data_IF_831572494258
#
_entry.id   IF_831572494258
#
_cell.length_a   1.000
_cell.length_b   1.000
_cell.length_c   1.000
_cell.angle_alpha   90.00
_cell.angle_beta   90.00
_cell.angle_gamma   90.00
#
_symmetry.space_group_name_H-M   'P 1'
#
loop_
_entity.id
_entity.type
_entity.pdbx_description
1 polymer ?
#
# COMPACT_ATOMS: atom_id res chain seq x y z
N UNK A 1 6.02 23.23 8.85
CA UNK A 1 5.24 23.76 8.43
C UNK A 1 4.09 22.74 8.69
N UNK A 2 2.43 22.76 9.05
CA UNK A 2 1.59 21.87 9.12
C UNK A 2 0.74 21.48 7.43
N UNK A 3 1.27 22.42 6.33
CA UNK A 3 0.74 21.97 5.45
C UNK A 3 1.70 21.21 4.60
N UNK A 4 3.17 21.42 4.70
CA UNK A 4 3.35 20.33 4.42
C UNK A 4 3.88 19.09 4.89
N UNK A 5 3.52 18.73 6.24
CA UNK A 5 2.92 17.55 6.95
C UNK A 5 1.32 17.31 6.31
N UNK A 6 0.47 17.70 6.24
CA UNK A 6 -0.65 17.65 5.64
C UNK A 6 -0.46 16.73 4.07
N UNK A 7 0.33 17.46 2.85
CA UNK A 7 0.61 17.25 1.62
C UNK A 7 1.20 15.57 1.99
N UNK A 8 2.29 15.61 2.68
CA UNK A 8 2.98 14.28 3.19
C UNK A 8 2.33 13.61 3.80
N UNK A 9 1.05 13.51 4.38
CA UNK A 9 0.18 12.39 4.51
C UNK A 9 -1.04 11.71 3.40
N UNK A 10 -1.17 12.32 2.71
CA UNK A 10 -1.72 12.34 1.43
C UNK A 10 -0.65 11.44 0.58
N UNK A 11 0.24 11.91 0.08
CA UNK A 11 1.33 11.27 -0.77
C UNK A 11 1.69 9.54 -0.27
N UNK A 12 1.58 9.50 1.00
CA UNK A 12 1.95 8.58 1.51
C UNK A 12 0.67 7.44 1.46
N UNK A 13 -0.31 8.16 1.98
CA UNK A 13 -1.68 7.44 1.76
C UNK A 13 -1.73 7.07 0.65
N UNK A 14 -1.59 7.16 -0.39
CA UNK A 14 -1.93 6.97 -1.65
C UNK A 14 -1.28 6.03 -2.41
N UNK A 15 0.42 6.08 -2.28
CA UNK A 15 1.15 5.11 -2.43
C UNK A 15 0.98 4.13 -1.51
N UNK A 16 0.84 3.69 -0.14
CA UNK A 16 0.49 2.71 0.75
C UNK A 16 -0.93 2.09 0.12
N UNK A 17 -1.84 2.72 -0.40
CA UNK A 17 -2.77 2.39 -0.85
C UNK A 17 -3.04 0.97 -2.09
N UNK A 18 -2.15 1.58 -2.75
CA UNK A 18 -1.17 1.01 -3.87
C UNK A 18 -0.94 -0.01 -3.84
N UNK A 19 -0.41 -0.02 -3.09
CA UNK A 19 0.83 -0.65 -1.70
C UNK A 19 0.34 -1.82 -1.60
N UNK A 20 -0.90 -1.93 -0.70
CA UNK A 20 -1.79 -2.85 -0.50
C UNK A 20 -2.31 -3.68 -1.27
N UNK A 21 -3.13 -3.16 -1.85
CA UNK A 21 -3.79 -3.70 -3.02
C UNK A 21 -2.92 -4.75 -3.76
N UNK A 22 -1.63 -4.36 -4.43
CA UNK A 22 -1.09 -4.56 -5.35
C UNK A 22 -0.08 -6.09 -4.00
N UNK A 23 0.02 -6.31 -2.70
CA UNK A 23 0.32 -7.11 -2.04
C UNK A 23 -0.47 -8.43 -2.13
N UNK A 24 -1.54 -7.96 -1.72
CA UNK A 24 -2.72 -8.81 -2.32
C UNK A 24 -3.45 -9.48 -3.31
N UNK A 25 -2.83 -8.66 -4.22
CA UNK A 25 -3.31 -9.12 -5.96
C UNK A 25 -1.63 -9.79 -6.21
N UNK A 26 -1.26 -9.91 -5.70
CA UNK A 26 0.34 -10.58 -6.39
C UNK A 26 0.22 -12.39 -5.55
N UNK A 27 -0.23 -12.25 -4.35
CA UNK A 27 -0.49 -13.73 -3.67
C UNK A 27 -2.11 -14.64 -4.50
N UNK A 28 -2.80 -13.48 -5.01
CA UNK A 28 -4.15 -14.47 -5.50
C UNK A 28 -3.98 -14.68 -7.07
N UNK A 29 -3.07 -13.48 -7.99
CA UNK A 29 -2.68 -13.86 -9.27
C UNK A 29 -1.18 -13.76 -9.33
N UNK A 30 -0.45 -14.79 -9.76
CA UNK A 30 0.55 -14.40 -10.12
C UNK A 30 0.47 -14.28 -11.73
N UNK A 31 0.84 -13.55 -12.90
CA UNK A 31 0.25 -13.44 -13.99
C UNK A 31 1.41 -14.93 -15.03
N UNK A 32 0.86 -15.50 -15.81
CA UNK A 32 1.62 -16.83 -16.35
C UNK A 32 2.56 -16.84 -17.02
N UNK A 33 3.23 -15.62 -17.84
CA UNK A 33 4.03 -14.67 -18.31
C UNK A 33 5.49 -14.55 -16.89
N UNK A 34 5.03 -14.05 -15.84
CA UNK A 34 5.56 -14.03 -15.06
C UNK A 34 6.76 -15.02 -14.69
N UNK A 35 5.96 -16.38 -14.86
CA UNK A 35 6.53 -17.22 -13.97
C UNK A 35 7.71 -18.10 -14.41
N UNK A 36 8.24 -17.54 -15.36
CA UNK A 36 9.27 -17.95 -16.07
C UNK A 36 10.81 -17.00 -15.60
N UNK A 37 10.10 -16.29 -15.03
CA UNK A 37 11.18 -14.86 -14.30
C UNK A 37 11.36 -14.81 -13.00
N UNK A 38 10.34 -15.28 -12.40
CA UNK A 38 9.79 -15.15 -11.12
C UNK A 38 9.45 -16.66 -10.24
N UNK A 39 10.09 -17.34 -9.65
CA UNK A 39 9.59 -18.58 -9.05
C UNK A 39 8.65 -18.86 -7.90
N UNK A 40 7.07 -18.07 -8.28
CA UNK A 40 6.38 -17.80 -7.34
C UNK A 40 6.53 -17.78 -5.10
N UNK A 41 7.87 -16.38 -5.45
CA UNK A 41 8.52 -16.33 -4.28
C UNK A 41 7.36 -14.85 -3.69
N UNK A 42 7.29 -15.31 -2.59
CA UNK A 42 6.22 -14.07 -1.74
C UNK A 42 6.54 -12.41 -1.74
N UNK A 43 5.97 -11.49 -1.32
CA UNK A 43 6.28 -10.23 -1.43
C UNK A 43 8.20 -9.52 -1.45
N UNK A 44 8.71 -10.16 -0.29
CA UNK A 44 10.18 -9.96 -0.32
C UNK A 44 11.24 -10.77 -1.25
N UNK A 45 10.89 -11.81 -0.91
CA UNK A 45 11.55 -12.80 -2.26
C UNK A 45 11.55 -12.29 -3.63
N UNK A 46 10.05 -12.20 -3.91
CA UNK A 46 9.74 -11.27 -5.35
C UNK A 46 10.70 -10.25 -5.45
N UNK A 47 10.85 -8.91 -4.28
CA UNK A 47 10.98 -8.11 -4.85
C UNK A 47 12.92 -7.85 -5.19
N UNK A 48 13.61 -9.22 -4.12
CA UNK A 48 15.11 -9.62 -4.23
C UNK A 48 15.39 -9.61 -5.84
N UNK A 49 14.09 -10.69 -6.27
CA UNK A 49 14.05 -11.61 -7.47
C UNK A 49 14.13 -10.18 -8.61
N UNK A 50 13.15 -9.02 -7.95
CA UNK A 50 13.03 -8.05 -9.26
C UNK A 50 14.17 -6.52 -9.30
N UNK A 51 14.78 -7.15 -8.61
CA UNK A 51 15.81 -6.00 -8.29
C UNK A 51 17.12 -6.88 -9.10
N UNK A 52 17.23 -8.39 -8.89
CA UNK A 52 18.04 -9.18 -10.03
C UNK A 52 17.53 -8.73 -11.29
N UNK A 53 16.42 -8.57 -11.53
CA UNK A 53 15.92 -9.24 -13.38
C UNK A 53 16.03 -7.06 -14.08
N UNK A 54 15.78 -6.28 -13.05
CA UNK A 54 15.92 -4.97 -13.21
C UNK A 54 14.70 -4.40 -13.36
N UNK A 55 14.17 -4.78 -13.47
CA UNK A 55 12.45 -4.53 -13.52
C UNK A 55 11.94 -3.60 -12.37
N UNK A 56 12.57 -3.61 -11.23
CA UNK A 56 12.78 -2.71 -10.10
C UNK A 56 12.64 -1.37 -10.80
N UNK A 57 13.88 -1.11 -11.53
CA UNK A 57 14.58 0.46 -12.30
C UNK A 57 13.78 0.61 -13.05
N UNK A 58 12.71 0.04 -13.87
CA UNK A 58 11.86 0.53 -14.74
C UNK A 58 10.59 1.05 -13.68
N UNK A 59 10.27 -0.05 -12.86
CA UNK A 59 9.21 1.02 -11.82
C UNK A 59 9.36 2.08 -11.54
N UNK A 60 10.53 2.73 -10.68
CA UNK A 60 11.33 3.35 -10.45
C UNK A 60 11.39 4.80 -11.30
N UNK A 61 12.07 4.57 -12.06
CA UNK A 61 11.95 5.36 -13.42
C UNK A 61 10.40 5.63 -14.08
N UNK A 62 9.59 5.53 -13.89
CA UNK A 62 8.02 5.74 -14.24
C UNK A 62 7.27 6.40 -13.46
N UNK A 63 7.41 6.19 -11.63
CA UNK A 63 6.99 6.61 -11.00
C UNK A 63 7.83 8.09 -10.36
N UNK A 64 9.24 7.82 -10.77
CA UNK A 64 9.72 9.21 -10.87
C UNK A 64 9.71 10.05 -11.37
N UNK A 65 8.95 9.80 -13.17
CA UNK A 65 8.64 10.77 -13.82
C UNK A 65 7.14 10.78 -13.81
N UNK A 66 6.00 10.35 -13.27
CA UNK A 66 4.65 10.74 -12.36
C UNK A 66 4.95 11.83 -11.53
N UNK A 67 6.34 11.47 -10.61
CA UNK A 67 6.81 12.57 -9.80
C UNK A 67 7.73 13.82 -9.73
N UNK A 68 7.62 14.21 -11.30
CA UNK A 68 8.38 15.39 -11.59
C UNK A 68 7.54 16.76 -11.79
N UNK A 69 6.08 16.35 -12.19
CA UNK A 69 5.10 17.52 -12.31
C UNK A 69 4.71 18.15 -11.03
N UNK A 70 4.56 17.06 -9.55
CA UNK A 70 4.84 17.29 -8.31
C UNK A 70 6.39 17.92 -7.96
N UNK A 71 7.10 17.06 -8.21
CA UNK A 71 8.77 18.08 -7.67
C UNK A 71 8.46 19.97 -8.59
N UNK A 72 8.12 20.21 -9.71
CA UNK A 72 7.91 21.22 -10.15
C UNK A 72 7.40 22.60 -9.49
N UNK A 73 5.88 21.25 -8.87
CA UNK A 73 5.16 22.53 -7.89
C UNK A 73 5.77 22.94 -6.85
N UNK A 74 6.50 22.08 -6.06
CA UNK A 74 7.18 22.11 -5.05
C UNK A 74 8.17 22.88 -4.92
N UNK A 75 8.85 23.06 -5.82
CA UNK A 75 10.17 24.03 -6.20
C UNK A 75 9.48 25.35 -6.73
N UNK A 76 7.89 25.20 -6.91
CA UNK A 76 7.68 27.01 -7.33
C UNK A 76 6.86 27.14 -5.98
N UNK A 77 6.96 26.73 -5.12
CA UNK A 77 6.47 27.11 -3.65
C UNK A 77 4.88 27.01 -3.69
N UNK A 78 4.50 26.52 -4.43
CA UNK A 78 2.59 26.58 -4.47
C UNK A 78 2.02 25.57 -3.82
N UNK A 79 2.78 25.28 -2.59
CA UNK A 79 2.06 24.13 -1.43
C UNK A 79 0.64 23.91 -0.72
N UNK A 80 -0.38 23.63 -1.57
CA UNK A 80 -1.86 24.18 -1.17
C UNK A 80 -2.27 23.14 0.14
N UNK A 81 -1.43 22.13 0.41
CA UNK A 81 -2.16 21.14 1.01
C UNK A 81 -3.19 20.42 0.66
N UNK A 82 -3.32 20.39 -0.52
CA UNK A 82 -4.40 19.41 -1.54
C UNK A 82 -4.18 18.24 -2.18
N UNK A 83 -2.71 18.57 -2.58
CA UNK A 83 -2.65 17.53 -3.18
C UNK A 83 -2.98 16.80 -4.32
N UNK A 84 -3.10 18.08 -5.05
CA UNK A 84 -4.03 18.04 -6.47
C UNK A 84 -2.97 18.09 -7.21
N UNK A 85 -2.49 17.01 -8.54
CA UNK A 85 -1.91 16.67 -9.39
C UNK A 85 -2.41 16.88 -10.66
N UNK A 86 -3.61 17.58 -10.85
CA UNK A 86 -4.43 18.46 -11.97
C UNK A 86 -5.26 17.26 -12.78
N UNK A 87 -4.64 15.78 -12.19
CA UNK A 87 -5.62 14.66 -12.55
C UNK A 87 -7.26 14.44 -12.85
N UNK A 88 -7.62 15.08 -12.84
CA UNK A 88 -9.52 14.49 -13.18
C UNK A 88 -10.21 14.51 -14.20
N UNK A 89 -9.84 13.25 -15.00
CA UNK A 89 -10.70 12.64 -16.14
C UNK A 89 -11.88 12.45 -16.49
N UNK A 90 -12.69 11.89 -14.63
CA UNK A 90 -13.94 11.77 -14.60
C UNK A 90 -14.82 13.40 -14.10
N UNK A 91 -14.06 14.07 -13.66
CA UNK A 91 -14.87 15.78 -13.35
C UNK A 91 -15.58 15.51 -11.74
N UNK A 92 -15.15 14.72 -11.11
CA UNK A 92 -15.58 14.23 -9.85
C UNK A 92 -15.39 15.57 -8.96
N UNK A 93 -14.98 16.92 -9.11
CA UNK A 93 -14.16 17.86 -8.70
C UNK A 93 -15.87 19.05 -8.64
N UNK A 94 -16.45 18.68 -9.33
CA UNK A 94 -17.71 19.77 -9.94
C UNK A 94 -18.55 20.28 -8.33
N UNK A 95 -19.25 19.16 -7.81
CA UNK A 95 -19.28 19.85 -6.59
C UNK A 95 -18.48 19.77 -5.02
N UNK A 96 -18.61 21.29 -4.47
CA UNK A 96 -17.44 21.48 -3.58
C UNK A 96 -17.67 20.96 -2.40
N UNK A 97 -18.77 20.81 -2.04
CA UNK A 97 -19.45 19.48 -0.52
C UNK A 97 -19.13 18.37 -0.45
N UNK A 98 -19.19 17.69 -1.41
CA UNK A 98 -18.69 16.25 -2.32
C UNK A 98 -17.44 15.92 -2.31
N UNK A 99 -16.63 16.71 -2.77
CA UNK A 99 -14.93 16.99 -2.97
C UNK A 99 -14.36 16.75 -1.58
N UNK A 100 -14.99 17.71 -1.09
CA UNK A 100 -14.23 18.00 0.96
C UNK A 100 -15.13 16.85 1.54
N UNK A 101 -16.04 16.18 0.96
CA UNK A 101 -16.47 14.63 1.86
C UNK A 101 -15.42 13.70 1.45
N UNK A 102 -15.43 13.41 -0.10
CA UNK A 102 -14.28 12.56 -0.52
C UNK A 102 -13.13 12.85 -0.11
N UNK A 103 -12.43 14.30 0.29
CA UNK A 103 -10.79 14.40 0.84
C UNK A 103 -10.84 13.80 1.94
N UNK A 104 -11.64 13.52 2.95
CA UNK A 104 -11.71 13.06 4.18
C UNK A 104 -11.88 11.35 4.04
N UNK A 105 -12.62 11.08 2.97
CA UNK A 105 -12.93 9.41 2.93
C UNK A 105 -11.41 8.92 2.33
N UNK A 106 -10.62 9.61 1.36
CA UNK A 106 -9.37 9.32 0.82
C UNK A 106 -8.20 9.30 2.32
N UNK A 107 -8.48 10.17 2.80
CA UNK A 107 -6.99 10.01 4.39
C UNK A 107 -7.50 9.69 4.98
N UNK A 108 -8.43 9.33 5.61
CA UNK A 108 -9.16 8.19 6.73
C UNK A 108 -8.93 6.88 6.01
N UNK A 109 -9.12 6.54 4.75
CA UNK A 109 -8.26 5.17 4.22
C UNK A 109 -7.01 5.17 3.87
N UNK A 110 -6.45 6.37 4.06
CA UNK A 110 -5.07 6.21 3.74
C UNK A 110 -4.27 6.07 4.75
N UNK A 111 -4.54 6.33 5.54
CA UNK A 111 -3.83 6.14 7.32
C UNK A 111 -4.36 4.74 7.83
N UNK A 112 -5.64 3.97 7.54
CA UNK A 112 -5.60 2.64 7.45
C UNK A 112 -4.57 1.56 6.84
N UNK A 113 -4.71 2.17 4.74
CA UNK A 113 -3.41 1.36 4.36
C UNK A 113 -1.92 1.76 5.04
N UNK A 114 -1.63 3.23 5.31
CA UNK A 114 0.04 2.98 6.09
C UNK A 114 -0.13 2.00 7.14
N UNK A 115 -1.25 2.04 8.42
CA UNK A 115 -1.00 0.77 9.22
C UNK A 115 -0.97 -0.51 8.62
N UNK A 116 -2.18 -0.55 7.55
CA UNK A 116 -1.94 -2.26 6.65
C UNK A 116 -0.56 -2.42 6.35
N UNK A 117 0.03 -1.71 5.84
CA UNK A 117 1.39 -2.27 4.78
C UNK A 117 2.21 -2.34 6.12
N UNK A 118 2.54 -1.71 6.84
CA UNK A 118 3.38 -1.69 7.61
C UNK A 118 3.03 -3.33 8.80
N UNK A 119 1.89 -3.98 8.84
CA UNK A 119 1.10 -5.00 9.63
C UNK A 119 1.40 -6.50 8.40
N UNK A 120 1.44 -6.28 7.11
CA UNK A 120 1.47 -7.06 6.74
C UNK A 120 3.13 -6.95 6.43
N UNK A 121 4.05 -6.01 6.09
CA UNK A 121 5.82 -6.13 6.53
C UNK A 121 5.99 -6.95 7.39
N UNK A 122 5.53 -6.54 8.86
CA UNK A 122 6.51 -7.18 9.92
C UNK A 122 5.81 -8.54 10.16
N UNK A 123 4.27 -8.86 9.51
CA UNK A 123 4.20 -10.74 9.41
C UNK A 123 4.75 -11.55 8.68
N UNK A 124 5.49 -10.62 7.43
CA UNK A 124 6.10 -11.48 6.49
C UNK A 124 7.33 -11.70 7.10
N UNK A 125 8.03 -10.57 7.64
CA UNK A 125 9.27 -10.57 8.50
C UNK A 125 9.65 -11.76 9.86
N UNK A 126 8.27 -11.97 10.51
CA UNK A 126 7.84 -13.31 11.15
C UNK A 126 7.28 -14.54 10.96
N UNK A 127 6.74 -14.29 10.05
CA UNK A 127 6.26 -15.96 9.44
C UNK A 127 6.82 -16.49 8.16
N UNK A 128 7.14 -15.75 7.33
CA UNK A 128 7.91 -16.24 5.91
C UNK A 128 6.81 -16.40 4.88
N UNK A 129 5.46 -15.86 5.11
CA UNK A 129 4.03 -16.34 4.57
C UNK A 129 3.74 -14.79 3.76
N UNK A 130 2.69 -15.47 3.15
CA UNK A 130 2.04 -14.33 2.11
C UNK A 130 1.50 -13.50 2.86
N UNK A 131 0.40 -12.10 2.55
CA UNK A 131 -0.57 -11.43 3.43
C UNK A 131 -2.04 -12.77 3.05
N UNK A 132 -2.15 -12.94 1.87
CA UNK A 132 -3.34 -13.82 2.17
C UNK A 132 -3.27 -14.93 3.13
N UNK A 133 -2.03 -15.81 3.38
CA UNK A 133 -1.86 -17.23 3.87
C UNK A 133 -1.77 -16.36 5.50
N UNK A 134 -1.58 -15.38 6.06
CA UNK A 134 -2.31 -14.57 6.86
C UNK A 134 -3.51 -14.59 7.74
N UNK A 135 -4.48 -14.18 6.38
CA UNK A 135 -5.96 -13.96 6.67
C UNK A 135 -6.66 -15.23 6.76
N UNK A 136 -6.02 -16.48 6.41
CA UNK A 136 -6.21 -17.77 6.27
C UNK A 136 -5.69 -18.62 7.42
N UNK A 137 -4.57 -18.01 7.77
CA UNK A 137 -3.95 -18.59 9.18
C UNK A 137 -4.04 -18.53 10.49
N UNK A 138 -5.24 -16.90 10.78
CA UNK A 138 -5.21 -16.17 11.83
C UNK A 138 -6.35 -17.71 12.01
N UNK A 139 -6.16 -18.16 13.31
CA UNK A 139 -7.27 -18.93 14.10
C UNK A 139 -8.36 -18.40 13.96
N UNK A 140 -9.41 -18.60 14.06
CA UNK A 140 -10.43 -17.74 14.27
C UNK A 140 -10.67 -18.09 15.90
N UNK A 141 -10.75 -16.52 16.36
CA UNK A 141 -10.52 -15.79 17.87
C UNK A 141 -11.36 -17.47 18.47
N UNK A 142 -12.18 -18.41 17.94
CA UNK A 142 -12.96 -19.13 18.62
C UNK A 142 -12.19 -20.53 18.63
N UNK A 143 -10.65 -21.04 17.44
CA UNK A 143 -10.08 -21.81 17.69
C UNK A 143 -8.39 -21.24 17.97
N UNK A 144 -7.90 -19.45 18.96
CA UNK A 144 -7.12 -19.45 19.80
C UNK A 144 -7.73 -19.63 21.21
N UNK A 145 -8.77 -19.26 21.29
CA UNK A 145 -9.68 -19.24 22.69
C UNK A 145 -9.16 -21.16 23.02
N UNK A 146 -9.88 -21.95 22.26
CA UNK A 146 -10.16 -23.52 22.33
C UNK A 146 -8.27 -23.74 22.54
N UNK A 147 -7.54 -23.44 22.04
CA UNK A 147 -6.36 -23.81 21.87
C UNK A 147 -5.21 -22.89 23.39
N UNK A 148 -5.93 -22.34 23.48
CA UNK A 148 -5.21 -21.93 24.79
C UNK A 148 -5.95 -22.17 26.07
N UNK A 149 -7.08 -22.43 26.14
CA UNK A 149 -8.15 -23.47 27.45
C UNK A 149 -6.91 -24.58 26.92
N UNK A 150 -6.89 -25.60 26.23
CA UNK A 150 -6.37 -26.53 26.07
C UNK A 150 -4.53 -26.56 26.54
N UNK A 151 -3.75 -25.18 26.12
CA UNK A 151 -2.94 -25.22 26.88
C UNK A 151 -2.26 -24.63 28.13
N UNK A 152 -3.07 -24.31 28.65
CA UNK A 152 -3.25 -23.74 30.16
C UNK A 152 -2.69 -22.46 30.34
N UNK A 153 -2.51 -21.58 29.33
CA UNK A 153 -2.16 -20.19 29.61
C UNK A 153 -2.99 -19.00 29.75
N UNK A 154 -4.43 -19.54 29.43
CA UNK A 154 -5.16 -18.69 30.37
C UNK A 154 -5.77 -19.38 31.51
N UNK A 155 -5.26 -19.90 32.68
CA UNK A 155 -5.85 -20.20 34.10
C UNK A 155 -6.63 -18.31 34.44
#
# INVERSE_FOLDING_TARGET
>A
DVIWAREAEVKHGRICMLAALGSIVQDVYTFPFMSKWYKGEKMWGLHEAAIKSGAMWQVLFFVGLLEIPFLLKLANGSVDGTGDLGFDPLGLKNDVEEFQANQVKEIKNGRLAMIAIGGMTHHYFLTGKGPIEFITQIPNFKSCAAAAVETGLCK
#
